data_IF_648487515669
#
_entry.id   IF_648487515669
#
_cell.length_a   1.000
_cell.length_b   1.000
_cell.length_c   1.000
_cell.angle_alpha   90.00
_cell.angle_beta   90.00
_cell.angle_gamma   90.00
#
_symmetry.space_group_name_H-M   'P 1'
#
loop_
_entity.id
_entity.type
_entity.pdbx_description
1 polymer ?
2 non-polymer ?
3 non-polymer ?
4 non-polymer ?
5 water ?
#
# COMPACT_ATOMS: atom_id res chain seq x y z
N UNK A 7 -22.92 17.83 25.93
CA UNK A 7 -24.07 18.57 26.54
C UNK A 7 -24.67 19.59 25.56
N UNK A 8 -23.80 20.44 25.01
CA UNK A 8 -24.20 21.42 23.98
C UNK A 8 -23.68 21.01 22.59
N UNK A 9 -23.78 19.71 22.28
CA UNK A 9 -23.46 19.23 20.95
C UNK A 9 -24.60 19.60 20.00
N UNK A 10 -24.24 19.92 18.75
CA UNK A 10 -25.21 20.22 17.70
C UNK A 10 -26.15 19.02 17.55
N UNK A 11 -27.47 19.25 17.67
CA UNK A 11 -28.41 18.13 17.62
C UNK A 11 -28.47 17.48 16.24
N UNK A 12 -28.90 16.22 16.22
CA UNK A 12 -28.86 15.36 15.03
C UNK A 12 -29.44 15.98 13.75
N UNK A 13 -30.67 16.51 13.83
CA UNK A 13 -31.30 17.04 12.60
C UNK A 13 -30.52 18.17 11.93
N UNK A 14 -29.83 18.99 12.74
CA UNK A 14 -29.15 20.18 12.24
C UNK A 14 -27.73 19.89 11.76
N UNK A 15 -27.27 18.64 11.89
CA UNK A 15 -25.95 18.26 11.39
C UNK A 15 -25.96 18.12 9.88
N UNK A 16 -24.81 18.31 9.24
CA UNK A 16 -24.68 18.10 7.80
C UNK A 16 -24.90 16.62 7.48
N UNK A 17 -25.23 16.33 6.22
CA UNK A 17 -25.49 14.96 5.80
C UNK A 17 -24.21 14.15 5.77
N UNK A 18 -24.35 12.84 5.92
CA UNK A 18 -23.23 11.90 5.81
C UNK A 18 -22.37 12.17 4.58
N UNK A 19 -23.01 12.45 3.45
CA UNK A 19 -22.31 12.68 2.19
C UNK A 19 -21.52 13.98 2.21
N UNK A 20 -22.10 15.02 2.82
CA UNK A 20 -21.43 16.30 2.98
C UNK A 20 -20.23 16.16 3.90
N UNK A 21 -20.38 15.33 4.93
CA UNK A 21 -19.32 15.12 5.91
C UNK A 21 -18.15 14.37 5.29
N UNK A 22 -18.47 13.31 4.56
CA UNK A 22 -17.46 12.54 3.83
C UNK A 22 -16.70 13.45 2.85
N UNK A 23 -17.45 14.28 2.13
CA UNK A 23 -16.88 15.17 1.13
C UNK A 23 -16.00 16.28 1.72
N UNK A 24 -16.43 16.89 2.82
CA UNK A 24 -15.83 18.15 3.30
C UNK A 24 -15.15 18.12 4.67
N UNK A 25 -15.64 17.30 5.59
CA UNK A 25 -15.04 17.23 6.93
C UNK A 25 -13.95 16.18 7.01
N UNK A 26 -14.18 15.03 6.39
CA UNK A 26 -13.27 13.88 6.53
C UNK A 26 -11.82 14.21 6.18
N UNK A 27 -11.59 14.95 5.08
CA UNK A 27 -10.21 15.32 4.76
C UNK A 27 -9.56 16.27 5.78
N UNK A 28 -10.36 17.16 6.37
CA UNK A 28 -9.88 18.03 7.46
C UNK A 28 -9.48 17.21 8.68
N UNK A 29 -10.40 16.32 9.10
CA UNK A 29 -10.18 15.41 10.21
C UNK A 29 -8.90 14.58 10.03
N UNK A 30 -8.71 14.03 8.84
CA UNK A 30 -7.55 13.19 8.55
C UNK A 30 -6.22 13.96 8.67
N UNK A 31 -6.27 15.27 8.46
CA UNK A 31 -5.06 16.11 8.52
C UNK A 31 -4.35 16.11 9.88
N UNK A 32 -5.10 15.89 10.96
CA UNK A 32 -4.52 15.98 12.32
C UNK A 32 -3.53 14.87 12.66
N UNK A 33 -3.50 13.81 11.87
CA UNK A 33 -2.48 12.77 12.02
C UNK A 33 -1.11 13.26 11.58
N UNK A 34 -1.09 14.16 10.61
CA UNK A 34 0.17 14.57 9.96
C UNK A 34 1.22 15.07 10.96
N UNK A 35 0.85 16.01 11.85
CA UNK A 35 1.84 16.47 12.85
C UNK A 35 2.47 15.32 13.66
N UNK A 36 1.71 14.27 13.93
CA UNK A 36 2.20 13.13 14.70
C UNK A 36 3.34 12.41 13.96
N UNK A 37 3.19 12.29 12.64
CA UNK A 37 4.25 11.71 11.81
C UNK A 37 5.39 12.72 11.61
N UNK A 38 5.03 14.00 11.50
CA UNK A 38 6.03 15.07 11.33
C UNK A 38 6.92 15.19 12.57
N UNK A 39 6.31 15.17 13.75
CA UNK A 39 7.02 15.28 15.03
C UNK A 39 7.96 14.09 15.25
N UNK A 40 7.56 12.92 14.75
CA UNK A 40 8.42 11.75 14.76
C UNK A 40 9.66 11.98 13.89
N UNK A 41 9.44 12.65 12.76
CA UNK A 41 10.46 12.78 11.73
C UNK A 41 10.30 11.63 10.77
N UNK A 42 9.10 11.50 10.21
CA UNK A 42 8.82 10.39 9.32
C UNK A 42 7.42 10.37 8.73
N UNK A 43 6.79 9.20 8.79
CA UNK A 43 5.67 8.87 7.91
C UNK A 43 4.60 8.08 8.63
N UNK A 44 3.40 8.10 8.06
CA UNK A 44 2.28 7.30 8.56
C UNK A 44 2.13 6.01 7.76
N UNK A 45 1.80 4.93 8.44
CA UNK A 45 1.42 3.67 7.81
C UNK A 45 -0.10 3.57 7.83
N UNK A 46 -0.71 3.15 6.73
CA UNK A 46 -2.17 3.05 6.67
C UNK A 46 -2.60 1.69 7.20
N UNK A 48 -5.78 0.92 8.47
CA UNK A 48 -7.16 0.57 8.15
C UNK A 48 -7.76 1.54 7.17
N UNK A 49 -8.75 1.05 6.41
CA UNK A 49 -9.47 1.86 5.44
C UNK A 49 -10.76 2.34 6.07
N UNK A 50 -11.28 3.49 5.58
CA UNK A 50 -12.50 4.04 6.14
C UNK A 50 -13.71 3.24 5.71
N UNK A 51 -14.78 3.35 6.49
CA UNK A 51 -16.01 2.65 6.20
C UNK A 51 -17.16 3.38 6.89
N UNK A 52 -18.37 3.10 6.42
CA UNK A 52 -19.58 3.69 6.97
C UNK A 52 -20.35 2.61 7.70
N UNK A 53 -21.05 2.97 8.76
CA UNK A 53 -21.93 2.03 9.44
C UNK A 53 -23.19 2.72 9.94
N UNK A 54 -24.24 1.93 10.13
CA UNK A 54 -25.54 2.42 10.58
C UNK A 54 -25.41 2.92 12.01
N UNK A 55 -26.25 3.87 12.39
CA UNK A 55 -26.32 4.37 13.76
C UNK A 55 -27.67 4.98 14.06
N UNK A 56 -27.87 5.36 15.32
CA UNK A 56 -29.10 6.00 15.75
C UNK A 56 -30.25 5.03 15.85
N UNK A 57 -31.36 5.52 16.38
CA UNK A 57 -32.54 4.71 16.58
C UNK A 57 -33.78 5.57 16.33
N UNK A 58 -34.83 4.94 15.78
CA UNK A 58 -36.08 5.64 15.49
C UNK A 58 -35.92 6.67 14.38
N UNK A 59 -36.42 7.88 14.62
CA UNK A 59 -36.33 8.96 13.63
C UNK A 59 -34.97 9.68 13.66
N UNK A 60 -34.08 9.29 14.56
CA UNK A 60 -32.70 9.79 14.58
C UNK A 60 -31.74 8.76 13.97
N UNK A 61 -32.26 7.82 13.18
CA UNK A 61 -31.42 6.85 12.46
C UNK A 61 -30.64 7.55 11.38
N UNK A 62 -29.41 7.08 11.15
CA UNK A 62 -28.57 7.66 10.12
C UNK A 62 -27.32 6.84 9.86
N UNK A 63 -26.22 7.54 9.58
CA UNK A 63 -24.97 6.90 9.23
C UNK A 63 -23.79 7.58 9.93
N UNK A 64 -22.79 6.78 10.22
CA UNK A 64 -21.59 7.20 10.92
C UNK A 64 -20.40 6.87 10.02
N UNK A 65 -19.37 7.68 10.06
CA UNK A 65 -18.17 7.40 9.26
C UNK A 65 -16.92 7.23 10.13
N UNK A 66 -16.36 6.03 10.08
CA UNK A 66 -15.07 5.73 10.66
C UNK A 66 -14.04 6.03 9.57
N UNK A 67 -13.07 6.87 9.88
CA UNK A 67 -12.07 7.29 8.89
C UNK A 67 -10.92 6.33 8.74
N UNK A 68 -9.89 6.77 8.01
CA UNK A 68 -8.66 5.99 7.90
C UNK A 68 -8.05 5.81 9.27
N UNK A 69 -7.38 4.69 9.47
CA UNK A 69 -6.59 4.48 10.66
C UNK A 69 -5.14 4.51 10.23
N UNK A 70 -4.37 5.46 10.75
CA UNK A 70 -2.95 5.58 10.40
C UNK A 70 -2.08 5.43 11.64
N UNK A 71 -0.86 4.95 11.42
CA UNK A 71 0.05 4.60 12.50
C UNK A 71 1.40 5.30 12.32
N UNK A 72 1.82 6.04 13.34
CA UNK A 72 3.12 6.67 13.37
C UNK A 72 4.00 5.96 14.38
N UNK A 73 5.32 6.16 14.31
CA UNK A 73 6.17 5.57 15.35
C UNK A 73 5.90 6.20 16.73
N UNK A 74 6.34 5.52 17.78
CA UNK A 74 5.94 5.88 19.15
C UNK A 74 6.65 7.13 19.67
N UNK A 76 6.71 9.35 23.78
CA UNK A 76 6.24 9.29 25.17
C UNK A 76 4.85 9.91 25.26
N UNK A 77 3.99 9.33 26.09
CA UNK A 77 2.61 9.81 26.22
C UNK A 77 2.56 11.28 26.60
N UNK A 78 3.43 11.69 27.53
CA UNK A 78 3.55 13.08 27.95
C UNK A 78 3.81 14.03 26.75
N UNK A 79 4.66 13.58 25.82
CA UNK A 79 5.01 14.36 24.63
C UNK A 79 3.87 14.40 23.61
N UNK A 80 3.07 13.34 23.57
CA UNK A 80 1.90 13.26 22.69
C UNK A 80 0.80 14.19 23.14
N UNK A 81 0.52 14.20 24.45
CA UNK A 81 -0.48 15.09 25.04
C UNK A 81 -0.10 16.55 24.79
N UNK A 82 1.18 16.86 24.98
CA UNK A 82 1.71 18.17 24.64
C UNK A 82 1.40 18.52 23.18
N UNK A 83 1.74 17.59 22.27
CA UNK A 83 1.55 17.80 20.84
C UNK A 83 0.09 18.00 20.50
N UNK A 84 -0.75 17.06 20.92
CA UNK A 84 -2.17 17.10 20.58
C UNK A 84 -2.83 18.38 21.09
N UNK A 85 -2.47 18.79 22.30
CA UNK A 85 -3.04 19.99 22.91
C UNK A 85 -2.56 21.26 22.21
N UNK A 86 -1.25 21.36 22.01
CA UNK A 86 -0.65 22.54 21.39
C UNK A 86 -0.99 22.68 19.91
N UNK A 87 -1.32 21.57 19.26
CA UNK A 87 -1.66 21.57 17.85
C UNK A 87 -3.17 21.37 17.64
N UNK A 88 -3.95 21.77 18.62
CA UNK A 88 -5.40 21.55 18.62
C UNK A 88 -6.10 22.38 17.53
N UNK A 89 -6.93 21.73 16.69
CA UNK A 89 -7.66 22.43 15.63
C UNK A 89 -8.90 23.16 16.13
N UNK A 90 -9.35 24.15 15.36
CA UNK A 90 -10.47 25.01 15.76
C UNK A 90 -11.78 24.26 15.96
N UNK A 91 -12.04 23.26 15.12
CA UNK A 91 -13.29 22.48 15.22
C UNK A 91 -13.39 21.63 16.49
N UNK A 92 -12.29 21.49 17.24
CA UNK A 92 -12.25 20.66 18.45
C UNK A 92 -12.72 21.44 19.68
N UNK A 93 -13.91 21.12 20.18
CA UNK A 93 -14.47 21.79 21.35
C UNK A 93 -13.85 21.34 22.68
N UNK A 94 -13.21 20.16 22.69
CA UNK A 94 -12.61 19.61 23.92
C UNK A 94 -11.54 18.57 23.64
N UNK A 95 -10.58 18.45 24.56
CA UNK A 95 -9.52 17.46 24.48
C UNK A 95 -9.63 16.55 25.71
N UNK A 96 -10.01 15.30 25.48
CA UNK A 96 -10.15 14.34 26.57
C UNK A 96 -8.95 13.38 26.62
N UNK A 97 -8.43 13.18 27.83
CA UNK A 97 -7.25 12.34 28.05
C UNK A 97 -7.65 11.18 28.95
N UNK A 98 -7.41 9.95 28.49
CA UNK A 98 -7.74 8.76 29.27
C UNK A 98 -7.03 8.79 30.61
N UNK A 99 -7.77 8.48 31.67
CA UNK A 99 -7.26 8.54 33.03
C UNK A 99 -6.26 7.41 33.33
N UNK A 100 -6.33 6.32 32.56
CA UNK A 100 -5.46 5.16 32.78
C UNK A 100 -5.21 4.37 31.51
N UNK A 101 -4.11 3.62 31.47
CA UNK A 101 -3.85 2.69 30.36
C UNK A 101 -4.75 1.47 30.53
N UNK A 102 -5.41 1.06 29.45
CA UNK A 102 -6.36 -0.07 29.50
C UNK A 102 -5.64 -1.43 29.46
N UNK A 103 -6.40 -2.51 29.29
CA UNK A 103 -5.85 -3.87 29.36
C UNK A 103 -4.76 -4.13 28.31
N UNK A 104 -4.92 -3.50 27.14
CA UNK A 104 -4.07 -3.77 25.96
C UNK A 104 -2.76 -2.97 25.97
N UNK A 105 -2.46 -2.29 27.06
CA UNK A 105 -1.31 -1.38 27.13
C UNK A 105 -1.45 -0.19 26.18
N UNK A 106 -2.69 0.27 25.97
CA UNK A 106 -2.94 1.45 25.13
C UNK A 106 -3.61 2.56 25.95
N UNK A 107 -3.27 3.80 25.64
CA UNK A 107 -3.87 4.97 26.30
C UNK A 107 -4.28 5.98 25.27
N UNK A 108 -5.52 6.45 25.38
CA UNK A 108 -6.10 7.29 24.35
C UNK A 108 -6.20 8.76 24.71
N UNK A 109 -6.06 9.60 23.68
CA UNK A 109 -6.44 11.01 23.76
C UNK A 109 -7.49 11.24 22.69
N UNK A 110 -8.61 11.85 23.07
CA UNK A 110 -9.71 12.09 22.16
C UNK A 110 -9.84 13.57 21.86
N UNK A 111 -10.21 13.87 20.62
CA UNK A 111 -10.49 15.23 20.18
C UNK A 111 -11.97 15.27 19.81
N UNK A 112 -12.77 16.01 20.59
CA UNK A 112 -14.22 16.00 20.43
C UNK A 112 -14.68 17.18 19.58
N UNK A 113 -15.43 16.90 18.52
CA UNK A 113 -15.98 17.96 17.66
C UNK A 113 -17.36 18.40 18.16
N UNK A 114 -17.85 19.49 17.59
CA UNK A 114 -19.13 20.10 18.02
C UNK A 114 -20.37 19.23 17.75
N UNK A 115 -20.19 18.15 17.00
CA UNK A 115 -21.26 17.17 16.75
C UNK A 115 -21.28 16.05 17.80
N UNK A 116 -20.26 16.01 18.65
CA UNK A 116 -20.08 14.88 19.58
C UNK A 116 -19.27 13.77 18.94
N UNK A 117 -18.79 14.01 17.72
CA UNK A 117 -17.90 13.11 17.03
C UNK A 117 -16.50 13.17 17.61
N UNK A 118 -15.61 12.38 17.03
CA UNK A 118 -14.41 11.96 17.73
C UNK A 118 -13.20 11.77 16.82
N UNK A 119 -12.02 12.08 17.35
CA UNK A 119 -10.76 11.68 16.74
C UNK A 119 -9.87 11.19 17.87
N UNK A 120 -9.31 9.99 17.73
CA UNK A 120 -8.56 9.37 18.83
C UNK A 120 -7.11 9.05 18.47
N UNK A 121 -6.21 9.52 19.32
CA UNK A 121 -4.80 9.19 19.24
C UNK A 121 -4.54 8.10 20.28
N UNK A 122 -4.32 6.86 19.81
CA UNK A 122 -4.04 5.76 20.72
C UNK A 122 -2.54 5.52 20.93
N UNK A 123 -2.05 5.90 22.10
CA UNK A 123 -0.66 5.62 22.46
C UNK A 123 -0.47 4.15 22.77
N UNK A 124 0.69 3.63 22.36
CA UNK A 124 1.19 2.35 22.85
C UNK A 124 2.71 2.39 22.71
N UNK A 125 3.40 1.41 23.29
CA UNK A 125 4.86 1.41 23.26
C UNK A 125 5.39 1.22 21.83
N UNK A 126 4.67 0.45 21.02
CA UNK A 126 5.06 0.20 19.62
C UNK A 126 4.83 1.40 18.71
N UNK A 127 3.69 2.07 18.86
CA UNK A 127 3.27 3.07 17.90
C UNK A 127 2.14 3.97 18.40
N UNK A 128 1.72 4.91 17.56
CA UNK A 128 0.58 5.79 17.84
C UNK A 128 -0.45 5.71 16.71
N UNK A 129 -1.62 5.19 17.04
CA UNK A 129 -2.68 5.02 16.05
C UNK A 129 -3.62 6.22 16.09
N UNK A 130 -3.94 6.76 14.91
CA UNK A 130 -4.86 7.89 14.79
C UNK A 130 -6.11 7.40 14.05
N UNK A 131 -7.24 7.43 14.74
CA UNK A 131 -8.50 6.90 14.24
C UNK A 131 -9.60 7.95 14.40
N UNK A 132 -10.51 8.02 13.45
CA UNK A 132 -11.63 8.96 13.53
C UNK A 132 -12.94 8.21 13.51
N UNK A 133 -13.95 8.77 14.16
CA UNK A 133 -15.27 8.17 14.21
C UNK A 133 -16.29 9.29 14.40
N UNK A 134 -16.93 9.69 13.30
CA UNK A 134 -17.88 10.80 13.32
C UNK A 134 -19.04 10.54 14.27
N UNK A 135 -19.79 11.60 14.56
CA UNK A 135 -21.08 11.49 15.21
C UNK A 135 -22.05 10.88 14.23
N UNK A 136 -23.23 10.48 14.70
CA UNK A 136 -24.26 9.96 13.81
C UNK A 136 -24.81 11.08 12.95
N UNK A 137 -24.92 10.86 11.64
CA UNK A 137 -25.31 11.90 10.70
C UNK A 137 -26.59 11.53 9.95
N UNK A 138 -27.46 12.53 9.70
CA UNK A 138 -28.69 12.28 8.95
C UNK A 138 -28.43 12.15 7.46
N UNK A 139 -29.44 11.69 6.73
CA UNK A 139 -29.39 11.62 5.27
C UNK A 139 -30.79 11.44 4.68
N UNK A 140 -30.96 11.87 3.44
CA UNK A 140 -32.18 11.63 2.69
C UNK A 140 -32.12 10.30 1.92
N UNK A 141 -31.01 9.58 2.05
CA UNK A 141 -30.80 8.32 1.34
C UNK A 141 -31.30 7.15 2.17
N UNK A 142 -31.46 5.97 1.54
CA UNK A 142 -31.94 4.78 2.27
C UNK A 142 -31.06 4.41 3.46
N UNK A 143 -31.70 3.99 4.55
CA UNK A 143 -30.99 3.53 5.74
C UNK A 143 -30.66 2.06 5.56
N UNK A 144 -29.89 1.50 6.49
CA UNK A 144 -29.49 0.08 6.46
C UNK A 144 -28.80 -0.34 5.14
N UNK A 145 -27.95 0.55 4.62
CA UNK A 145 -27.16 0.27 3.42
C UNK A 145 -25.92 1.16 3.44
N UNK A 146 -25.01 0.93 4.41
CA UNK A 146 -23.85 1.78 4.58
C UNK A 146 -22.85 1.76 3.41
N UNK A 147 -22.88 0.71 2.61
CA UNK A 147 -21.96 0.58 1.49
C UNK A 147 -22.32 1.42 0.27
N UNK A 148 -23.47 2.09 0.30
CA UNK A 148 -23.90 2.92 -0.83
C UNK A 148 -23.01 4.15 -1.04
N UNK A 149 -22.33 4.60 0.02
CA UNK A 149 -21.60 5.87 -0.01
C UNK A 149 -20.16 5.70 -0.46
N UNK A 150 -19.77 6.46 -1.48
CA UNK A 150 -18.37 6.49 -1.92
C UNK A 150 -17.53 7.15 -0.85
N UNK A 151 -16.31 6.67 -0.68
CA UNK A 151 -15.38 7.21 0.31
C UNK A 151 -14.13 7.74 -0.39
N UNK A 152 -13.47 8.74 0.21
CA UNK A 152 -12.37 9.39 -0.49
C UNK A 152 -11.16 8.49 -0.58
N UNK A 153 -10.45 8.58 -1.71
CA UNK A 153 -9.15 7.94 -1.85
C UNK A 153 -8.21 8.54 -0.81
N UNK A 154 -7.15 7.81 -0.50
CA UNK A 154 -6.16 8.30 0.43
C UNK A 154 -5.46 9.57 -0.10
N UNK A 155 -5.49 9.75 -1.42
CA UNK A 155 -5.02 10.99 -2.04
C UNK A 155 -5.83 12.17 -1.51
N UNK A 156 -7.16 12.02 -1.56
CA UNK A 156 -8.10 13.08 -1.18
C UNK A 156 -8.16 13.30 0.32
N UNK A 157 -8.05 12.22 1.08
CA UNK A 157 -8.11 12.31 2.54
C UNK A 157 -6.90 13.02 3.15
N UNK A 158 -5.76 12.93 2.49
CA UNK A 158 -4.51 13.52 2.97
C UNK A 158 -3.87 14.37 1.87
N UNK A 159 -4.47 15.55 1.57
CA UNK A 159 -4.13 16.38 0.41
C UNK A 159 -2.64 16.63 0.19
N UNK A 160 -1.93 17.01 1.26
CA UNK A 160 -0.50 17.35 1.15
C UNK A 160 0.45 16.18 1.04
N UNK A 162 1.48 12.00 -0.33
CA UNK A 162 1.38 11.02 -1.43
C UNK A 162 1.73 9.61 -0.96
N UNK A 163 1.18 8.62 -1.66
CA UNK A 163 1.30 7.23 -1.28
C UNK A 163 2.63 6.63 -1.72
N UNK A 164 3.33 6.02 -0.78
CA UNK A 164 4.49 5.19 -1.07
C UNK A 164 4.26 3.83 -0.42
N UNK A 165 5.18 2.89 -0.63
CA UNK A 165 5.07 1.56 -0.03
C UNK A 165 6.39 1.15 0.63
N UNK A 166 6.31 0.77 1.90
CA UNK A 166 7.49 0.37 2.67
C UNK A 166 7.38 -1.10 3.04
N UNK A 167 8.53 -1.72 3.32
CA UNK A 167 8.54 -3.09 3.83
C UNK A 167 7.86 -3.15 5.19
N UNK A 168 7.23 -4.29 5.48
CA UNK A 168 6.57 -4.47 6.77
C UNK A 168 7.65 -4.56 7.85
N UNK A 169 7.43 -3.86 8.97
CA UNK A 169 8.43 -3.78 10.06
C UNK A 169 8.96 -5.17 10.41
N UNK A 170 8.05 -6.15 10.45
CA UNK A 170 8.41 -7.56 10.45
C UNK A 170 8.40 -8.09 9.01
N UNK A 171 9.58 -8.46 8.46
CA UNK A 171 9.69 -8.82 7.02
C UNK A 171 8.88 -10.08 6.66
N UNK A 172 7.58 -10.04 6.96
CA UNK A 172 6.66 -11.14 6.67
C UNK A 172 5.37 -10.54 6.16
N UNK A 173 4.68 -11.26 5.28
CA UNK A 173 3.45 -10.77 4.66
C UNK A 173 3.78 -9.62 3.69
N UNK A 174 2.73 -9.08 3.11
CA UNK A 174 2.83 -7.97 2.18
C UNK A 174 3.57 -6.78 2.78
N UNK A 175 4.27 -6.00 1.94
CA UNK A 175 4.68 -4.69 2.40
C UNK A 175 3.45 -3.84 2.63
N UNK A 176 3.63 -2.72 3.32
CA UNK A 176 2.50 -1.91 3.75
C UNK A 176 2.51 -0.58 3.02
N UNK A 177 1.32 0.03 2.88
CA UNK A 177 1.24 1.35 2.27
C UNK A 177 1.57 2.45 3.27
N UNK A 178 2.36 3.42 2.83
CA UNK A 178 2.79 4.52 3.69
C UNK A 178 2.47 5.86 3.06
N UNK A 179 2.36 6.88 3.90
CA UNK A 179 2.13 8.25 3.45
C UNK A 179 3.32 9.12 3.80
N UNK A 180 3.82 9.86 2.81
CA UNK A 180 4.92 10.80 3.03
C UNK A 180 4.58 12.14 2.39
N UNK A 181 5.08 13.21 3.01
CA UNK A 181 4.73 14.59 2.62
C UNK A 181 5.21 14.94 1.21
N UNK A 182 4.45 15.80 0.53
CA UNK A 182 4.74 16.19 -0.85
C UNK A 182 3.92 15.40 -1.85
N UNK A 183 3.61 16.03 -2.98
CA UNK A 183 2.87 15.41 -4.08
C UNK A 183 1.48 14.94 -3.64
N UNK B 7 22.71 -20.96 -23.60
CA UNK B 7 23.86 -21.41 -24.45
C UNK B 7 24.51 -20.22 -25.18
N UNK B 8 23.69 -19.44 -25.88
CA UNK B 8 24.14 -18.23 -26.56
C UNK B 8 23.64 -16.97 -25.83
N UNK B 9 23.72 -17.00 -24.50
CA UNK B 9 23.43 -15.81 -23.70
C UNK B 9 24.59 -14.83 -23.81
N UNK B 10 24.26 -13.54 -23.84
CA UNK B 10 25.26 -12.47 -23.87
C UNK B 10 26.21 -12.63 -22.67
N UNK B 11 27.52 -12.72 -22.92
CA UNK B 11 28.45 -12.94 -21.81
C UNK B 11 28.54 -11.76 -20.85
N UNK B 12 28.96 -12.05 -19.62
CA UNK B 12 28.92 -11.09 -18.51
C UNK B 12 29.53 -9.71 -18.80
N UNK B 13 30.76 -9.66 -19.34
CA UNK B 13 31.41 -8.36 -19.54
C UNK B 13 30.64 -7.44 -20.49
N UNK B 14 29.97 -8.01 -21.48
CA UNK B 14 29.29 -7.24 -22.52
C UNK B 14 27.86 -6.82 -22.13
N UNK B 15 27.40 -7.23 -20.95
CA UNK B 15 26.08 -6.83 -20.45
C UNK B 15 26.10 -5.38 -19.96
N UNK B 16 24.94 -4.72 -19.99
CA UNK B 16 24.83 -3.37 -19.44
C UNK B 16 25.06 -3.39 -17.94
N UNK B 17 25.41 -2.26 -17.36
CA UNK B 17 25.67 -2.18 -15.94
C UNK B 17 24.40 -2.31 -15.14
N UNK B 18 24.55 -2.77 -13.90
CA UNK B 18 23.43 -2.89 -12.96
C UNK B 18 22.58 -1.60 -12.93
N UNK B 19 23.25 -0.45 -12.92
CA UNK B 19 22.57 0.84 -12.83
C UNK B 19 21.78 1.14 -14.11
N UNK B 20 22.33 0.79 -15.26
CA UNK B 20 21.66 0.94 -16.55
C UNK B 20 20.44 0.03 -16.62
N UNK B 21 20.58 -1.17 -16.05
CA UNK B 21 19.52 -2.15 -16.07
C UNK B 21 18.36 -1.69 -15.18
N UNK B 22 18.69 -1.24 -13.98
CA UNK B 22 17.70 -0.71 -13.05
C UNK B 22 16.96 0.47 -13.69
N UNK B 23 17.73 1.36 -14.32
CA UNK B 23 17.18 2.56 -14.95
C UNK B 23 16.28 2.26 -16.15
N UNK B 24 16.69 1.33 -17.01
CA UNK B 24 16.09 1.20 -18.33
C UNK B 24 15.38 -0.12 -18.63
N UNK B 25 15.84 -1.22 -18.06
CA UNK B 25 15.22 -2.53 -18.32
C UNK B 25 14.13 -2.84 -17.31
N UNK B 26 14.37 -2.52 -16.05
CA UNK B 26 13.47 -2.92 -14.98
C UNK B 26 12.03 -2.45 -15.20
N UNK B 27 11.83 -1.19 -15.61
CA UNK B 27 10.45 -0.75 -15.91
C UNK B 27 9.81 -1.50 -17.07
N UNK B 28 10.59 -1.86 -18.08
CA UNK B 28 10.09 -2.68 -19.19
C UNK B 28 9.67 -4.05 -18.68
N UNK B 29 10.56 -4.69 -17.93
CA UNK B 29 10.32 -5.99 -17.32
C UNK B 29 9.04 -6.00 -16.49
N UNK B 30 8.88 -4.98 -15.66
CA UNK B 30 7.72 -4.86 -14.78
C UNK B 30 6.40 -4.73 -15.57
N UNK B 31 6.47 -4.18 -16.77
CA UNK B 31 5.28 -3.96 -17.59
C UNK B 31 4.54 -5.26 -17.96
N UNK B 32 5.24 -6.38 -18.03
CA UNK B 32 4.65 -7.64 -18.51
C UNK B 32 3.62 -8.23 -17.55
N UNK B 33 3.60 -7.75 -16.31
CA UNK B 33 2.57 -8.13 -15.35
C UNK B 33 1.21 -7.51 -15.71
N UNK B 34 1.24 -6.33 -16.31
CA UNK B 34 0.02 -5.54 -16.53
C UNK B 34 -1.05 -6.33 -17.29
N UNK B 35 -0.70 -6.94 -18.44
CA UNK B 35 -1.71 -7.70 -19.17
C UNK B 35 -2.39 -8.77 -18.31
N UNK B 36 -1.65 -9.36 -17.36
CA UNK B 36 -2.20 -10.41 -16.50
C UNK B 36 -3.32 -9.86 -15.61
N UNK B 37 -3.13 -8.64 -15.10
CA UNK B 37 -4.18 -7.95 -14.35
C UNK B 37 -5.28 -7.43 -15.27
N UNK B 38 -4.90 -6.97 -16.46
CA UNK B 38 -5.87 -6.47 -17.44
C UNK B 38 -6.81 -7.59 -17.91
N UNK B 39 -6.23 -8.75 -18.21
CA UNK B 39 -7.00 -9.90 -18.70
C UNK B 39 -7.96 -10.43 -17.64
N UNK B 40 -7.57 -10.29 -16.37
CA UNK B 40 -8.46 -10.60 -15.26
C UNK B 40 -9.65 -9.67 -15.25
N UNK B 41 -9.39 -8.40 -15.57
CA UNK B 41 -10.36 -7.33 -15.40
C UNK B 41 -10.19 -6.75 -14.02
N UNK B 42 -8.98 -6.29 -13.72
CA UNK B 42 -8.67 -5.77 -12.41
C UNK B 42 -7.25 -5.27 -12.21
N UNK B 43 -6.64 -5.66 -11.10
CA UNK B 43 -5.51 -4.95 -10.54
C UNK B 43 -4.46 -5.90 -9.97
N UNK B 44 -3.24 -5.39 -9.82
CA UNK B 44 -2.16 -6.13 -9.21
C UNK B 44 -2.00 -5.72 -7.75
N UNK B 45 -1.68 -6.69 -6.91
CA UNK B 45 -1.30 -6.44 -5.52
C UNK B 45 0.23 -6.54 -5.43
N UNK B 46 0.86 -5.59 -4.74
CA UNK B 46 2.32 -5.60 -4.62
C UNK B 46 2.73 -6.49 -3.43
N UNK B 48 5.86 -8.00 -3.03
CA UNK B 48 7.24 -7.78 -2.63
C UNK B 48 7.91 -6.59 -3.30
N UNK B 49 8.89 -6.01 -2.62
CA UNK B 49 9.63 -4.86 -3.14
C UNK B 49 10.95 -5.32 -3.74
N UNK B 50 11.49 -4.55 -4.72
CA UNK B 50 12.70 -4.96 -5.38
C UNK B 50 13.92 -4.73 -4.52
N UNK B 51 14.98 -5.48 -4.80
CA UNK B 51 16.22 -5.37 -4.06
C UNK B 51 17.36 -5.88 -4.92
N UNK B 52 18.57 -5.49 -4.54
CA UNK B 52 19.78 -5.89 -5.24
C UNK B 52 20.55 -6.86 -4.35
N UNK B 53 21.22 -7.82 -4.97
CA UNK B 53 22.09 -8.71 -4.22
C UNK B 53 23.34 -9.06 -5.01
N UNK B 54 24.39 -9.45 -4.29
CA UNK B 54 25.67 -9.79 -4.88
C UNK B 54 25.51 -11.07 -5.72
N UNK B 55 26.35 -11.21 -6.75
CA UNK B 55 26.39 -12.45 -7.54
C UNK B 55 27.75 -12.61 -8.20
N UNK B 56 27.93 -13.75 -8.86
CA UNK B 56 29.15 -14.03 -9.61
C UNK B 56 30.30 -14.38 -8.70
N UNK B 57 31.40 -14.79 -9.32
CA UNK B 57 32.59 -15.21 -8.59
C UNK B 57 33.84 -14.77 -9.35
N UNK B 58 34.89 -14.39 -8.62
CA UNK B 58 36.15 -13.97 -9.23
C UNK B 58 36.02 -12.64 -9.95
N UNK B 59 36.51 -12.57 -11.18
CA UNK B 59 36.42 -11.36 -12.00
C UNK B 59 35.08 -11.20 -12.72
N UNK B 60 34.17 -12.15 -12.54
CA UNK B 60 32.78 -12.02 -13.02
C UNK B 60 31.82 -11.68 -11.87
N UNK B 61 32.35 -11.15 -10.77
CA UNK B 61 31.52 -10.67 -9.67
C UNK B 61 30.75 -9.43 -10.07
N UNK B 62 29.54 -9.30 -9.56
CA UNK B 62 28.71 -8.15 -9.86
C UNK B 62 27.46 -8.06 -9.01
N UNK B 63 26.38 -7.61 -9.62
CA UNK B 63 25.12 -7.41 -8.92
C UNK B 63 23.93 -7.90 -9.74
N UNK B 64 22.93 -8.38 -9.02
CA UNK B 64 21.71 -8.93 -9.60
C UNK B 64 20.55 -8.13 -9.06
N UNK B 65 19.50 -7.96 -9.86
CA UNK B 65 18.32 -7.23 -9.39
C UNK B 65 17.05 -8.11 -9.43
N UNK B 66 16.50 -8.35 -8.25
CA UNK B 66 15.20 -8.97 -8.10
C UNK B 66 14.19 -7.83 -8.13
N UNK B 67 13.20 -7.92 -9.01
CA UNK B 67 12.23 -6.84 -9.19
C UNK B 67 11.07 -6.93 -8.23
N UNK B 68 10.05 -6.11 -8.50
CA UNK B 68 8.81 -6.17 -7.75
C UNK B 68 8.17 -7.55 -7.93
N UNK B 69 7.47 -8.02 -6.92
CA UNK B 69 6.63 -9.20 -7.02
C UNK B 69 5.21 -8.71 -6.96
N UNK B 70 4.42 -8.96 -8.01
CA UNK B 70 3.01 -8.57 -8.02
C UNK B 70 2.09 -9.77 -8.22
N UNK B 71 0.86 -9.65 -7.71
CA UNK B 71 -0.09 -10.75 -7.69
C UNK B 71 -1.42 -10.34 -8.30
N UNK B 72 -1.88 -11.10 -9.29
CA UNK B 72 -3.18 -10.87 -9.92
C UNK B 72 -4.11 -12.00 -9.53
N UNK B 73 -5.42 -11.83 -9.72
CA UNK B 73 -6.33 -12.95 -9.46
C UNK B 73 -6.11 -14.09 -10.44
N UNK B 74 -6.62 -15.27 -10.10
CA UNK B 74 -6.28 -16.49 -10.84
C UNK B 74 -6.96 -16.60 -12.20
N UNK B 76 -7.18 -19.88 -15.53
CA UNK B 76 -6.77 -21.24 -15.87
C UNK B 76 -5.37 -21.22 -16.48
N UNK B 77 -4.57 -22.22 -16.15
CA UNK B 77 -3.18 -22.27 -16.63
C UNK B 77 -3.11 -22.21 -18.16
N UNK B 78 -3.98 -22.94 -18.82
CA UNK B 78 -4.06 -22.92 -20.30
C UNK B 78 -4.25 -21.52 -20.85
N UNK B 79 -5.07 -20.71 -20.17
CA UNK B 79 -5.36 -19.34 -20.59
C UNK B 79 -4.19 -18.41 -20.30
N UNK B 80 -3.41 -18.73 -19.26
CA UNK B 80 -2.22 -17.96 -18.90
C UNK B 80 -1.10 -18.17 -19.91
N UNK B 81 -0.88 -19.44 -20.28
CA UNK B 81 0.13 -19.79 -21.28
C UNK B 81 -0.19 -19.14 -22.62
N UNK B 82 -1.47 -19.15 -22.99
CA UNK B 82 -1.95 -18.44 -24.17
C UNK B 82 -1.58 -16.97 -24.07
N UNK B 83 -1.91 -16.35 -22.95
CA UNK B 83 -1.65 -14.93 -22.73
C UNK B 83 -0.15 -14.62 -22.78
N UNK B 84 0.64 -15.34 -22.00
CA UNK B 84 2.08 -15.06 -21.91
C UNK B 84 2.75 -15.23 -23.27
N UNK B 85 2.35 -16.25 -24.02
CA UNK B 85 2.93 -16.53 -25.33
C UNK B 85 2.52 -15.48 -26.37
N UNK B 86 1.22 -15.20 -26.44
CA UNK B 86 0.71 -14.24 -27.43
C UNK B 86 1.10 -12.80 -27.12
N UNK B 87 1.41 -12.52 -25.86
CA UNK B 87 1.81 -11.17 -25.44
C UNK B 87 3.33 -11.11 -25.17
N UNK B 88 4.08 -12.00 -25.82
CA UNK B 88 5.52 -12.15 -25.58
C UNK B 88 6.29 -10.92 -26.06
N UNK B 89 7.15 -10.34 -25.20
CA UNK B 89 7.93 -9.17 -25.57
C UNK B 89 9.16 -9.51 -26.39
N UNK B 90 9.67 -8.52 -27.13
CA UNK B 90 10.79 -8.73 -28.06
C UNK B 90 12.07 -9.19 -27.36
N UNK B 91 12.33 -8.67 -26.16
CA UNK B 91 13.55 -9.03 -25.41
C UNK B 91 13.58 -10.49 -24.92
N UNK B 92 12.45 -11.20 -25.02
CA UNK B 92 12.35 -12.57 -24.55
C UNK B 92 12.79 -13.57 -25.62
N UNK B 93 13.95 -14.20 -25.41
CA UNK B 93 14.48 -15.17 -26.39
C UNK B 93 13.80 -16.54 -26.32
N UNK B 94 13.14 -16.83 -25.19
CA UNK B 94 12.48 -18.13 -25.03
C UNK B 94 11.37 -18.08 -23.97
N UNK B 95 10.37 -18.92 -24.16
CA UNK B 95 9.28 -19.08 -23.20
C UNK B 95 9.32 -20.50 -22.68
N UNK B 96 9.67 -20.66 -21.40
CA UNK B 96 9.74 -21.97 -20.78
C UNK B 96 8.50 -22.21 -19.93
N UNK B 97 7.90 -23.39 -20.11
CA UNK B 97 6.68 -23.77 -19.41
C UNK B 97 7.00 -25.01 -18.57
N UNK B 98 6.73 -24.93 -17.27
CA UNK B 98 6.97 -26.05 -16.36
C UNK B 98 6.18 -27.26 -16.83
N UNK B 99 6.86 -28.41 -16.83
CA UNK B 99 6.28 -29.66 -17.31
C UNK B 99 5.19 -30.21 -16.39
N UNK B 100 5.24 -29.83 -15.13
CA UNK B 100 4.30 -30.34 -14.14
C UNK B 100 4.12 -29.36 -13.00
N UNK B 101 3.01 -29.47 -12.28
CA UNK B 101 2.80 -28.70 -11.05
C UNK B 101 3.68 -29.29 -9.94
N UNK B 102 4.40 -28.42 -9.23
CA UNK B 102 5.32 -28.86 -8.19
C UNK B 102 4.59 -29.19 -6.88
N UNK B 103 5.35 -29.38 -5.80
CA UNK B 103 4.81 -29.83 -4.51
C UNK B 103 3.79 -28.83 -3.94
N UNK B 104 4.01 -27.55 -4.20
CA UNK B 104 3.23 -26.46 -3.60
C UNK B 104 1.92 -26.14 -4.33
N UNK B 105 1.56 -26.97 -5.33
CA UNK B 105 0.41 -26.69 -6.20
C UNK B 105 0.61 -25.42 -7.05
N UNK B 106 1.87 -25.16 -7.44
CA UNK B 106 2.18 -24.01 -8.29
C UNK B 106 2.82 -24.50 -9.58
N UNK B 107 2.52 -23.81 -10.68
CA UNK B 107 3.12 -24.12 -11.97
C UNK B 107 3.62 -22.84 -12.59
N UNK B 108 4.87 -22.86 -13.06
CA UNK B 108 5.54 -21.66 -13.53
C UNK B 108 5.67 -21.57 -15.03
N UNK B 109 5.62 -20.34 -15.54
CA UNK B 109 6.04 -20.04 -16.91
C UNK B 109 7.15 -18.99 -16.78
N UNK B 110 8.27 -19.24 -17.45
CA UNK B 110 9.42 -18.35 -17.38
C UNK B 110 9.62 -17.67 -18.72
N UNK B 111 10.05 -16.41 -18.65
CA UNK B 111 10.38 -15.62 -19.82
C UNK B 111 11.88 -15.34 -19.72
N UNK B 112 12.66 -15.92 -20.62
CA UNK B 112 14.13 -15.83 -20.55
C UNK B 112 14.65 -14.73 -21.46
N UNK B 113 15.43 -13.80 -20.90
CA UNK B 113 16.03 -12.72 -21.68
C UNK B 113 17.39 -13.14 -22.24
N UNK B 114 17.92 -12.32 -23.14
CA UNK B 114 19.18 -12.63 -23.83
C UNK B 114 20.42 -12.63 -22.92
N UNK B 115 20.26 -12.17 -21.68
CA UNK B 115 21.32 -12.22 -20.68
C UNK B 115 21.29 -13.51 -19.86
N UNK B 116 20.24 -14.32 -20.03
CA UNK B 116 20.02 -15.49 -19.18
C UNK B 116 19.20 -15.14 -17.96
N UNK B 117 18.76 -13.88 -17.88
CA UNK B 117 17.87 -13.42 -16.82
C UNK B 117 16.46 -13.94 -17.04
N UNK B 118 15.55 -13.57 -16.13
CA UNK B 118 14.31 -14.31 -15.94
C UNK B 118 13.13 -13.43 -15.53
N UNK B 119 11.93 -13.81 -16.00
CA UNK B 119 10.67 -13.30 -15.46
C UNK B 119 9.72 -14.49 -15.33
N UNK B 120 9.14 -14.67 -14.14
CA UNK B 120 8.33 -15.86 -13.87
C UNK B 120 6.89 -15.55 -13.51
N UNK B 121 5.96 -16.19 -14.21
CA UNK B 121 4.54 -16.16 -13.88
C UNK B 121 4.21 -17.44 -13.14
N UNK B 122 3.96 -17.36 -11.83
CA UNK B 122 3.62 -18.54 -11.03
C UNK B 122 2.11 -18.72 -10.90
N UNK B 123 1.57 -19.72 -11.61
CA UNK B 123 0.17 -20.06 -11.47
C UNK B 123 -0.09 -20.79 -10.15
N UNK B 124 -1.23 -20.48 -9.54
CA UNK B 124 -1.80 -21.30 -8.47
C UNK B 124 -3.30 -21.07 -8.48
N UNK B 125 -4.04 -21.86 -7.72
CA UNK B 125 -5.50 -21.74 -7.71
C UNK B 125 -5.95 -20.41 -7.13
N UNK B 126 -5.21 -19.90 -6.14
CA UNK B 126 -5.53 -18.61 -5.51
C UNK B 126 -5.23 -17.41 -6.39
N UNK B 127 -4.08 -17.42 -7.07
CA UNK B 127 -3.59 -16.23 -7.75
C UNK B 127 -2.48 -16.52 -8.75
N UNK B 128 -2.00 -15.46 -9.41
CA UNK B 128 -0.85 -15.52 -10.32
C UNK B 128 0.22 -14.52 -9.90
N UNK B 129 1.38 -15.02 -9.46
CA UNK B 129 2.48 -14.17 -9.02
C UNK B 129 3.45 -13.90 -10.16
N UNK B 130 3.83 -12.64 -10.34
CA UNK B 130 4.78 -12.24 -11.38
C UNK B 130 6.05 -11.73 -10.70
N UNK B 131 7.16 -12.43 -10.92
CA UNK B 131 8.44 -12.12 -10.26
C UNK B 131 9.54 -11.99 -11.31
N UNK B 132 10.51 -11.11 -11.06
CA UNK B 132 11.66 -10.96 -11.96
C UNK B 132 12.99 -11.15 -11.21
N UNK B 133 13.98 -11.65 -11.92
CA UNK B 133 15.32 -11.85 -11.36
C UNK B 133 16.32 -11.77 -12.49
N UNK B 134 16.99 -10.61 -12.59
CA UNK B 134 17.95 -10.37 -13.67
C UNK B 134 19.10 -11.36 -13.64
N UNK B 135 19.83 -11.40 -14.75
CA UNK B 135 21.11 -12.09 -14.78
C UNK B 135 22.11 -11.27 -13.96
N UNK B 136 23.28 -11.84 -13.69
CA UNK B 136 24.33 -11.11 -12.97
C UNK B 136 24.89 -10.02 -13.87
N UNK B 137 25.01 -8.81 -13.33
CA UNK B 137 25.43 -7.65 -14.12
C UNK B 137 26.71 -7.02 -13.59
N UNK B 138 27.58 -6.54 -14.50
CA UNK B 138 28.83 -5.91 -14.09
C UNK B 138 28.60 -4.49 -13.61
N UNK B 139 29.64 -3.90 -13.00
CA UNK B 139 29.60 -2.51 -12.59
C UNK B 139 31.00 -1.99 -12.29
N UNK B 140 31.17 -0.67 -12.43
CA UNK B 140 32.41 -0.01 -12.03
C UNK B 140 32.38 0.42 -10.55
N UNK B 141 31.28 0.12 -9.87
CA UNK B 141 31.11 0.50 -8.47
C UNK B 141 31.61 -0.59 -7.53
N UNK B 142 31.80 -0.26 -6.24
CA UNK B 142 32.25 -1.26 -5.26
C UNK B 142 31.35 -2.49 -5.18
N UNK B 143 31.96 -3.66 -5.03
CA UNK B 143 31.23 -4.91 -4.85
C UNK B 143 30.88 -5.08 -3.37
N UNK B 144 30.11 -6.11 -3.05
CA UNK B 144 29.70 -6.40 -1.67
C UNK B 144 29.03 -5.21 -0.95
N UNK B 145 28.21 -4.48 -1.68
CA UNK B 145 27.44 -3.37 -1.11
C UNK B 145 26.19 -3.15 -1.98
N UNK B 146 25.26 -4.12 -1.96
CA UNK B 146 24.09 -4.06 -2.83
C UNK B 146 23.13 -2.91 -2.53
N UNK B 147 23.18 -2.36 -1.32
CA UNK B 147 22.31 -1.27 -0.92
C UNK B 147 22.69 0.10 -1.44
N UNK B 148 23.84 0.21 -2.12
CA UNK B 148 24.29 1.49 -2.66
C UNK B 148 23.40 1.98 -3.81
N UNK B 149 22.70 1.07 -4.49
CA UNK B 149 21.94 1.40 -5.69
C UNK B 149 20.51 1.81 -5.41
N UNK B 150 20.12 2.99 -5.88
CA UNK B 150 18.73 3.42 -5.79
C UNK B 150 17.87 2.56 -6.69
N UNK B 151 16.65 2.27 -6.24
CA UNK B 151 15.72 1.46 -7.01
C UNK B 151 14.50 2.30 -7.35
N UNK B 152 13.83 1.96 -8.46
CA UNK B 152 12.75 2.81 -8.89
C UNK B 152 11.53 2.69 -7.98
N UNK B 153 10.86 3.82 -7.77
CA UNK B 153 9.56 3.81 -7.10
C UNK B 153 8.59 3.00 -7.93
N UNK B 154 7.52 2.53 -7.29
CA UNK B 154 6.51 1.76 -8.01
C UNK B 154 5.83 2.63 -9.07
N UNK B 155 5.90 3.95 -8.91
CA UNK B 155 5.44 4.89 -9.94
C UNK B 155 6.25 4.68 -11.23
N UNK B 156 7.57 4.65 -11.08
CA UNK B 156 8.49 4.53 -12.22
C UNK B 156 8.53 3.13 -12.81
N UNK B 157 8.39 2.11 -11.97
CA UNK B 157 8.42 0.72 -12.42
C UNK B 157 7.20 0.35 -13.26
N UNK B 158 6.07 1.01 -13.00
CA UNK B 158 4.82 0.73 -13.69
C UNK B 158 4.24 2.04 -14.22
N UNK B 159 4.84 2.61 -15.28
CA UNK B 159 4.55 3.96 -15.79
C UNK B 159 3.07 4.30 -15.96
N UNK B 160 2.31 3.41 -16.59
CA UNK B 160 0.90 3.67 -16.87
C UNK B 160 -0.04 3.51 -15.68
N UNK B 162 -1.03 3.69 -11.27
CA UNK B 162 -0.90 4.46 -10.03
C UNK B 162 -1.28 3.63 -8.80
N UNK B 163 -0.73 4.02 -7.65
CA UNK B 163 -0.88 3.27 -6.41
C UNK B 163 -2.19 3.56 -5.70
N UNK B 164 -2.93 2.50 -5.38
CA UNK B 164 -4.10 2.58 -4.51
C UNK B 164 -3.91 1.57 -3.38
N UNK B 165 -4.84 1.53 -2.44
CA UNK B 165 -4.77 0.58 -1.33
C UNK B 165 -6.10 -0.13 -1.12
N UNK B 166 -6.07 -1.46 -1.08
CA UNK B 166 -7.26 -2.29 -0.93
C UNK B 166 -7.17 -3.08 0.36
N UNK B 167 -8.33 -3.51 0.88
CA UNK B 167 -8.37 -4.40 2.04
C UNK B 167 -7.69 -5.72 1.70
N UNK B 168 -7.08 -6.34 2.70
CA UNK B 168 -6.44 -7.63 2.52
C UNK B 168 -7.50 -8.71 2.28
N UNK B 169 -7.25 -9.59 1.31
CA UNK B 169 -8.17 -10.68 0.96
C UNK B 169 -8.59 -11.46 2.20
N UNK B 170 -7.63 -11.75 3.07
CA UNK B 170 -7.94 -12.24 4.40
C UNK B 170 -8.45 -11.02 5.16
N UNK B 171 -9.70 -11.06 5.66
CA UNK B 171 -10.36 -9.83 6.14
C UNK B 171 -9.68 -9.03 7.26
N UNK B 172 -8.79 -9.66 8.03
CA UNK B 172 -7.97 -8.92 9.02
C UNK B 172 -6.59 -8.60 8.39
N UNK B 173 -5.62 -8.19 9.21
CA UNK B 173 -4.27 -7.74 8.80
C UNK B 173 -4.27 -6.34 8.19
N UNK B 174 -3.11 -5.68 8.13
CA UNK B 174 -2.98 -4.40 7.40
C UNK B 174 -3.52 -4.55 5.97
N UNK B 175 -4.14 -3.50 5.40
CA UNK B 175 -4.50 -3.55 4.00
C UNK B 175 -3.24 -3.56 3.13
N UNK B 176 -3.43 -3.88 1.86
CA UNK B 176 -2.32 -4.08 0.96
C UNK B 176 -2.29 -3.01 -0.12
N UNK B 177 -1.09 -2.74 -0.68
CA UNK B 177 -0.98 -1.78 -1.76
C UNK B 177 -1.33 -2.42 -3.10
N UNK B 178 -2.10 -1.70 -3.91
CA UNK B 178 -2.55 -2.21 -5.19
C UNK B 178 -2.20 -1.24 -6.31
N UNK B 179 -2.12 -1.76 -7.53
CA UNK B 179 -1.85 -0.95 -8.71
C UNK B 179 -3.04 -1.00 -9.65
N UNK B 180 -3.49 0.17 -10.09
CA UNK B 180 -4.58 0.26 -11.05
C UNK B 180 -4.22 1.26 -12.16
N UNK B 181 -4.72 0.97 -13.36
CA UNK B 181 -4.34 1.71 -14.58
C UNK B 181 -4.78 3.18 -14.51
N UNK B 182 -3.99 4.04 -15.15
CA UNK B 182 -4.22 5.49 -15.14
C UNK B 182 -3.35 6.18 -14.11
N UNK B 183 -2.93 7.41 -14.41
CA UNK B 183 -2.02 8.17 -13.54
C UNK B 183 -2.42 9.64 -13.47
#
# INVERSE_FOLDING_TARGET
GAKSRDAEFVPFPERVSIEEYISRQLPEISSVAVPVAAETGGELTVXGLPYVQVCGTGDTQGYRVVGYTTVAPSXSFERLEKLVTENKPDWAVAVQVDKQIDRDATRGIQLIDNYGGLVEFKFSEDSIAVRSRSACLPTNKPLDDPGQFVLPSVEEAFPGXHVTISDNTNPDLHPVPTLTTGAHVTPQSGTQSGTQSGS
GAKSRDAEFVPFPERVSIEEYISRQLPEISSVAVPVAAETGGELTVXGLPYVQVCGTGDTQGYRVVGYTTVAPSXSFERLEKLVTENKPDWAVAVQVDKQIDRDATRGIQLIDNYGGLVEFKFSEDSIAVRSRSACLPTNKPLDDPGQFVLPSVEEAFPGXHVTISDNTNPDLHPVPTLTTGAHVTPQSGTQSGTQSGS
#
